data_IF_166638470790
#
_entry.id   IF_166638470790
#
_cell.length_a   1.000
_cell.length_b   1.000
_cell.length_c   1.000
_cell.angle_alpha   90.00
_cell.angle_beta   90.00
_cell.angle_gamma   90.00
#
_symmetry.space_group_name_H-M   'P 1'
#
loop_
_entity.id
_entity.type
_entity.pdbx_description
1 polymer ?
#
# COMPACT_ATOMS: atom_id res chain seq x y z
N UNK A 1 17.62 3.64 -9.50
CA UNK A 1 16.65 2.46 -8.89
C UNK A 1 17.40 2.53 -7.59
N UNK A 2 16.40 3.10 -6.75
CA UNK A 2 16.23 2.63 -5.47
C UNK A 2 15.90 1.39 -4.94
N UNK A 3 17.21 0.86 -4.41
CA UNK A 3 16.91 -0.67 -3.55
C UNK A 3 16.50 -0.31 -2.20
N UNK A 4 15.24 -0.69 -2.26
CA UNK A 4 14.31 -0.49 -0.67
C UNK A 4 14.51 -1.01 0.29
N UNK A 5 15.40 -2.71 -0.16
CA UNK A 5 15.39 -3.78 1.08
C UNK A 5 17.06 -3.65 1.40
N UNK A 6 17.54 -3.67 2.43
CA UNK A 6 19.12 -4.16 2.75
C UNK A 6 18.70 -5.19 2.54
N UNK A 7 19.89 -6.24 2.24
CA UNK A 7 20.21 -7.70 2.58
C UNK A 7 19.96 -7.74 3.92
N UNK A 8 20.14 -6.81 4.94
CA UNK A 8 20.11 -7.04 6.00
C UNK A 8 19.04 -6.87 6.65
N UNK A 9 18.46 -7.62 7.81
CA UNK A 9 17.03 -7.97 7.80
C UNK A 9 16.81 -7.43 9.36
N UNK A 10 18.44 -8.20 10.44
CA UNK A 10 18.41 -8.32 11.49
C UNK A 10 19.70 -8.91 11.81
N UNK A 11 19.89 -9.26 13.23
CA UNK A 11 20.84 -9.68 13.74
C UNK A 11 21.30 -11.38 13.00
N UNK A 12 20.48 -12.06 12.90
CA UNK A 12 20.75 -13.42 12.10
C UNK A 12 21.37 -13.71 10.72
N UNK A 13 20.49 -12.31 10.05
CA UNK A 13 21.02 -11.72 8.83
C UNK A 13 22.97 -11.24 8.73
N UNK A 14 22.91 -10.47 9.08
CA UNK A 14 24.09 -10.05 9.91
C UNK A 14 24.90 -11.05 10.50
N UNK A 15 24.85 -12.37 10.95
CA UNK A 15 25.56 -12.61 10.92
C UNK A 15 26.44 -13.88 10.10
N UNK A 16 24.89 -14.67 9.39
CA UNK A 16 25.12 -15.26 8.19
C UNK A 16 25.77 -14.48 6.80
N UNK A 17 25.43 -12.95 6.69
CA UNK A 17 26.04 -12.84 5.67
C UNK A 17 27.70 -12.39 5.53
N UNK A 18 28.32 -12.36 4.43
CA UNK A 18 29.84 -12.15 4.75
C UNK A 18 30.12 -10.91 4.55
N UNK A 19 29.38 -9.92 4.46
CA UNK A 19 29.14 -8.35 4.40
C UNK A 19 29.81 -7.81 5.59
N UNK A 20 30.87 -6.53 5.55
CA UNK A 20 31.66 -5.70 6.28
C UNK A 20 30.37 -5.21 7.29
N UNK A 21 31.02 -4.84 8.64
CA UNK A 21 30.12 -4.48 9.57
C UNK A 21 30.86 -3.05 10.19
N UNK A 22 30.29 -2.02 10.39
CA UNK A 22 31.17 -1.06 11.07
C UNK A 22 30.55 -0.97 12.26
N UNK A 23 31.50 -0.70 13.26
CA UNK A 23 31.41 -0.62 14.65
C UNK A 23 31.96 0.64 15.27
N UNK A 24 32.00 1.89 16.17
CA UNK A 24 32.16 2.91 16.74
C UNK A 24 33.69 2.47 17.51
N UNK A 25 34.78 3.14 17.51
CA UNK A 25 35.44 3.52 18.04
C UNK A 25 35.70 3.44 19.51
N UNK A 26 35.87 2.20 20.54
CA UNK A 26 35.63 2.23 21.88
C UNK A 26 34.15 1.57 22.29
N UNK A 27 33.22 1.31 21.40
CA UNK A 27 32.05 0.80 21.73
C UNK A 27 32.10 -1.05 22.20
N UNK A 28 31.22 -1.34 23.03
CA UNK A 28 30.97 -2.62 23.42
C UNK A 28 31.00 -2.99 22.20
N UNK A 29 30.10 -3.02 21.42
CA UNK A 29 29.45 -4.08 20.47
C UNK A 29 30.75 -4.67 19.88
N UNK A 30 31.95 -3.89 19.48
CA UNK A 30 33.22 -4.89 18.65
C UNK A 30 33.35 -6.38 19.59
N UNK A 31 33.76 -6.01 20.71
CA UNK A 31 34.12 -7.28 21.76
C UNK A 31 32.79 -8.31 21.55
N UNK A 32 31.77 -7.89 21.61
CA UNK A 32 30.54 -8.52 21.68
C UNK A 32 30.24 -9.31 20.11
N UNK A 33 30.19 -8.97 19.43
CA UNK A 33 29.96 -9.61 18.09
C UNK A 33 31.08 -10.39 17.78
N UNK A 34 32.31 -10.29 18.53
CA UNK A 34 33.69 -10.97 17.85
C UNK A 34 33.10 -12.53 19.45
N UNK A 35 33.49 -12.15 20.63
CA UNK A 35 33.08 -13.27 21.56
C UNK A 35 31.85 -13.69 21.77
N UNK A 36 30.36 -13.31 21.57
CA UNK A 36 29.68 -14.08 21.83
C UNK A 36 28.51 -14.53 20.45
N UNK A 37 28.95 -13.34 19.44
CA UNK A 37 28.05 -13.98 18.24
C UNK A 37 29.09 -14.29 16.84
N UNK A 38 30.53 -14.75 17.59
CA UNK A 38 31.41 -15.44 16.70
C UNK A 38 31.57 -14.94 15.40
N UNK A 39 31.44 -13.45 15.21
CA UNK A 39 31.44 -12.76 14.11
C UNK A 39 32.92 -12.54 13.84
N UNK A 40 33.72 -12.88 12.17
CA UNK A 40 35.19 -12.75 12.21
C UNK A 40 35.60 -11.26 12.08
N UNK A 41 36.71 -10.87 12.93
CA UNK A 41 37.55 -9.86 13.10
C UNK A 41 37.52 -8.94 11.78
N UNK A 42 38.04 -9.69 11.09
CA UNK A 42 37.97 -9.45 9.35
C UNK A 42 37.37 -8.60 8.58
N UNK A 43 35.65 -8.78 8.87
CA UNK A 43 34.52 -8.36 8.86
C UNK A 43 34.11 -7.01 9.45
N UNK A 44 35.12 -6.25 10.54
CA UNK A 44 34.84 -5.26 11.61
C UNK A 44 35.57 -4.01 11.32
N UNK A 45 34.87 -3.16 11.06
CA UNK A 45 35.53 -2.04 10.78
C UNK A 45 35.25 -0.62 11.69
N UNK A 46 36.27 -0.45 12.45
CA UNK A 46 36.46 0.41 13.29
C UNK A 46 36.04 2.26 12.68
N UNK A 47 35.27 2.50 13.39
CA UNK A 47 34.63 3.98 12.93
C UNK A 47 34.84 5.03 13.88
N UNK A 48 35.32 5.92 13.29
CA UNK A 48 36.11 7.01 14.22
C UNK A 48 34.91 8.08 15.19
N UNK A 49 34.22 8.74 13.38
CA UNK A 49 33.05 9.56 13.96
C UNK A 49 32.08 9.51 12.93
N UNK A 50 30.92 10.16 13.28
CA UNK A 50 29.64 10.31 12.59
C UNK A 50 29.39 10.09 10.96
N UNK A 51 30.52 10.93 10.90
CA UNK A 51 30.35 11.65 9.16
C UNK A 51 31.14 10.09 8.64
N UNK A 52 32.27 9.44 9.18
CA UNK A 52 32.75 8.47 8.65
C UNK A 52 31.56 7.05 8.27
N UNK A 53 30.85 6.97 9.84
CA UNK A 53 29.98 6.11 9.80
C UNK A 53 28.81 6.81 9.30
N UNK A 54 28.42 7.53 8.69
CA UNK A 54 27.54 8.26 7.21
C UNK A 54 28.23 7.96 5.67
N UNK A 55 29.35 8.03 5.65
CA UNK A 55 29.71 7.59 4.29
C UNK A 55 29.75 6.17 3.95
N UNK A 56 30.29 5.47 5.23
CA UNK A 56 30.31 3.89 5.58
C UNK A 56 29.11 3.49 4.95
N UNK A 57 28.12 3.81 5.41
CA UNK A 57 26.66 3.40 5.17
C UNK A 57 26.02 3.52 3.62
N UNK A 58 27.01 5.23 3.35
CA UNK A 58 25.93 5.75 2.27
C UNK A 58 26.75 4.52 0.93
N UNK A 59 27.88 4.17 1.26
CA UNK A 59 28.66 3.60 -0.17
C UNK A 59 28.39 1.98 -0.09
N UNK A 60 27.91 1.93 1.36
CA UNK A 60 27.53 0.13 1.06
C UNK A 60 28.78 -1.02 1.07
N UNK A 61 28.45 -2.26 0.79
CA UNK A 61 29.67 -3.21 0.88
C UNK A 61 30.11 -3.56 -0.19
N UNK A 62 28.90 -3.28 -1.40
CA UNK A 62 29.79 -3.07 -2.97
C UNK A 62 30.73 -2.17 -3.37
N UNK A 63 30.56 -0.64 -2.34
CA UNK A 63 31.54 0.32 -2.59
C UNK A 63 32.59 0.58 -1.79
N UNK A 64 33.28 -0.27 -0.86
CA UNK A 64 33.87 -0.21 0.06
C UNK A 64 33.63 0.45 1.43
N UNK A 65 32.26 0.39 1.65
CA UNK A 65 31.48 0.50 2.72
C UNK A 65 31.31 -0.42 3.39
N UNK A 66 29.95 -0.17 4.15
CA UNK A 66 29.50 -1.04 5.55
C UNK A 66 28.28 -1.61 5.21
N UNK A 67 27.86 -2.67 4.84
CA UNK A 67 26.20 -3.13 5.07
C UNK A 67 25.59 -2.83 6.10
N UNK A 68 26.09 -2.91 7.67
CA UNK A 68 25.38 -2.06 8.52
C UNK A 68 26.51 -2.03 9.88
N UNK A 69 25.87 -0.77 11.06
CA UNK A 69 26.45 -0.32 12.09
C UNK A 69 25.68 -0.51 13.09
N UNK A 70 26.56 -1.44 13.67
CA UNK A 70 26.01 -2.01 15.36
C UNK A 70 26.76 -0.78 16.51
N UNK A 71 25.56 -0.49 17.49
CA UNK A 71 25.83 0.05 18.44
C UNK A 71 25.06 0.16 19.23
N UNK A 72 24.96 0.78 20.48
CA UNK A 72 23.68 1.21 21.60
C UNK A 72 22.95 1.88 20.88
N UNK A 73 21.27 1.47 21.29
CA UNK A 73 20.34 2.31 20.39
C UNK A 73 20.24 3.96 20.43
N UNK A 74 20.76 4.41 21.87
CA UNK A 74 20.73 5.85 22.21
C UNK A 74 21.60 6.83 20.97
N UNK A 75 22.55 6.17 20.78
CA UNK A 75 23.97 6.92 19.78
C UNK A 75 23.09 6.51 18.28
N UNK A 76 22.79 5.27 18.20
CA UNK A 76 21.91 5.07 16.58
C UNK A 76 20.93 6.17 16.73
N UNK A 77 19.89 6.54 17.48
CA UNK A 77 18.53 7.26 17.68
C UNK A 77 18.94 8.60 17.38
N UNK A 78 20.47 9.10 17.92
CA UNK A 78 21.19 10.35 17.45
C UNK A 78 21.47 10.85 16.14
N UNK A 79 22.09 9.54 15.73
CA UNK A 79 22.37 8.99 14.31
C UNK A 79 21.60 9.13 13.29
N UNK A 80 20.36 8.55 13.44
CA UNK A 80 19.43 9.13 12.78
C UNK A 80 18.81 10.27 12.80
N UNK A 81 18.58 10.80 13.85
CA UNK A 81 18.00 12.31 14.03
C UNK A 81 19.02 13.19 13.00
N UNK A 82 19.70 13.19 13.47
CA UNK A 82 21.66 13.84 13.01
C UNK A 82 21.26 14.06 11.13
N UNK A 83 21.11 12.73 10.55
CA UNK A 83 21.01 12.50 9.26
C UNK A 83 19.96 12.60 8.38
N UNK A 84 18.92 12.89 9.56
CA UNK A 84 17.38 12.95 9.03
C UNK A 84 16.55 11.74 7.92
N UNK A 85 17.62 11.35 8.79
CA UNK A 85 16.46 9.74 8.68
C UNK A 85 16.87 8.68 7.67
N UNK A 86 17.76 9.29 6.92
CA UNK A 86 18.48 8.75 5.39
C UNK A 86 18.51 7.36 5.84
N UNK A 87 18.49 6.76 6.66
CA UNK A 87 19.21 5.07 7.30
C UNK A 87 17.75 5.04 8.49
N UNK A 88 17.97 3.46 8.45
CA UNK A 88 16.98 2.76 9.17
C UNK A 88 17.35 1.75 10.16
N UNK A 89 16.76 1.28 11.33
CA UNK A 89 17.11 0.34 12.57
C UNK A 89 16.54 -0.66 11.15
N UNK A 90 17.14 -1.89 11.65
CA UNK A 90 16.48 -3.10 11.29
C UNK A 90 16.92 -4.47 12.04
N UNK A 91 15.63 -5.19 12.34
CA UNK A 91 15.83 -6.24 13.31
C UNK A 91 15.61 -5.98 14.21
N UNK A 92 15.36 -6.96 15.36
CA UNK A 92 14.79 -6.36 16.99
C UNK A 92 16.34 -5.90 17.83
N UNK A 93 15.87 -5.49 19.02
CA UNK A 93 17.16 -5.21 20.07
C UNK A 93 17.57 -6.52 20.46
N UNK A 94 18.94 -7.15 20.54
CA UNK A 94 19.44 -8.48 20.50
C UNK A 94 20.66 -8.14 22.27
N UNK A 95 20.51 -7.15 22.57
CA UNK A 95 21.33 -7.13 24.04
C UNK A 95 20.44 -6.43 24.75
N UNK A 96 20.46 -6.73 26.10
CA UNK A 96 19.41 -5.91 27.36
C UNK A 96 20.67 -5.65 27.98
N UNK A 97 21.60 -4.70 27.82
CA UNK A 97 22.37 -4.26 28.32
C UNK A 97 22.06 -2.76 29.18
N UNK A 98 22.16 -2.14 30.52
CA UNK A 98 21.54 -1.29 30.94
C UNK A 98 23.16 -0.15 31.14
N UNK A 99 23.46 0.82 31.19
CA UNK A 99 24.10 1.89 31.43
C UNK A 99 24.05 1.85 33.29
N UNK A 100 25.16 2.37 33.54
CA UNK A 100 25.59 2.23 34.91
C UNK A 100 26.66 3.12 35.23
N UNK A 101 26.68 3.86 36.29
CA UNK A 101 27.57 4.79 37.03
C UNK A 101 28.28 4.02 37.67
N UNK A 102 29.80 4.08 37.61
CA UNK A 102 31.13 3.15 37.98
C UNK A 102 31.60 3.58 39.59
N UNK A 103 31.44 3.40 40.47
CA UNK A 103 32.40 3.90 41.70
C UNK A 103 33.62 2.90 41.69
N UNK A 104 34.84 3.05 42.82
CA UNK A 104 35.82 2.00 42.96
C UNK A 104 34.36 1.40 44.35
N UNK A 105 35.40 0.61 44.62
CA UNK A 105 34.61 -0.69 45.12
C UNK A 105 34.53 -0.30 46.82
N UNK A 106 33.42 -0.78 47.57
CA UNK A 106 32.82 -0.44 49.22
C UNK A 106 32.85 1.34 49.07
N UNK A 107 32.63 2.11 48.38
CA UNK A 107 32.64 3.49 47.86
C UNK A 107 30.94 3.98 48.60
N UNK A 108 30.55 4.69 49.58
CA UNK A 108 29.62 4.72 49.92
C UNK A 108 28.45 5.46 48.96
N UNK A 109 29.42 6.34 48.32
CA UNK A 109 28.47 7.05 46.87
C UNK A 109 27.58 6.21 45.84
N UNK A 110 28.53 4.75 45.71
CA UNK A 110 27.24 3.82 45.03
C UNK A 110 25.82 3.91 45.50
N UNK A 111 25.87 3.61 46.76
CA UNK A 111 24.49 3.73 47.52
C UNK A 111 23.94 5.07 47.29
N UNK A 112 24.15 5.96 47.83
CA UNK A 112 23.89 7.10 47.17
C UNK A 112 23.74 7.67 46.26
N UNK A 113 23.88 7.45 45.05
CA UNK A 113 23.55 7.38 43.71
C UNK A 113 22.59 6.41 43.36
N UNK A 114 22.52 5.51 44.14
CA UNK A 114 21.38 4.28 43.37
C UNK A 114 20.37 4.83 44.21
N UNK A 115 20.20 5.13 45.46
CA UNK A 115 18.85 5.74 46.07
C UNK A 115 18.66 6.93 45.49
N UNK A 116 19.08 8.17 45.05
CA UNK A 116 18.77 8.86 44.62
C UNK A 116 18.50 8.63 43.01
N UNK A 117 18.99 7.82 42.18
CA UNK A 117 18.58 7.29 41.26
C UNK A 117 16.81 6.30 40.82
N UNK A 118 16.58 5.80 41.93
CA UNK A 118 15.52 5.18 42.28
C UNK A 118 14.61 6.41 42.32
N UNK A 119 14.57 7.18 43.36
CA UNK A 119 14.06 8.36 43.72
C UNK A 119 13.39 9.55 42.39
N UNK A 120 13.98 9.25 41.32
CA UNK A 120 14.48 9.98 40.29
C UNK A 120 13.11 9.34 39.56
N UNK A 121 13.30 7.88 39.18
CA UNK A 121 12.81 6.63 38.61
C UNK A 121 11.44 7.07 39.21
N UNK A 122 11.21 7.32 40.25
CA UNK A 122 9.75 6.94 40.82
C UNK A 122 8.82 8.03 40.61
N UNK A 123 10.08 9.24 40.58
CA UNK A 123 8.80 10.81 40.49
C UNK A 123 8.74 11.11 38.69
N UNK A 124 9.00 9.91 38.23
CA UNK A 124 8.99 10.47 36.50
C UNK A 124 10.40 11.62 36.42
N UNK A 125 11.20 11.97 36.80
CA UNK A 125 11.98 12.82 36.56
C UNK A 125 12.83 12.61 35.59
N UNK A 126 13.22 11.17 35.35
CA UNK A 126 14.28 10.36 35.12
C UNK A 126 13.89 10.88 33.57
N UNK A 127 12.39 10.56 33.32
CA UNK A 127 11.66 10.66 31.79
C UNK A 127 11.58 11.61 31.10
N UNK A 128 11.42 12.93 32.22
CA UNK A 128 11.50 14.26 31.77
C UNK A 128 13.09 14.55 31.28
N UNK A 129 14.16 14.18 31.62
CA UNK A 129 15.40 14.16 31.45
C UNK A 129 15.72 13.49 30.07
N UNK A 130 15.15 12.40 29.88
CA UNK A 130 14.96 11.41 28.51
C UNK A 130 14.34 12.39 27.47
N UNK A 131 13.15 12.91 27.67
CA UNK A 131 12.32 13.35 26.81
C UNK A 131 12.75 14.59 26.53
N UNK A 132 13.39 15.66 27.20
CA UNK A 132 14.22 16.51 27.66
C UNK A 132 15.74 16.44 26.32
N UNK A 133 16.31 15.58 26.11
CA UNK A 133 17.59 15.35 25.64
C UNK A 133 17.54 14.35 24.28
N UNK A 134 16.92 13.28 24.52
CA UNK A 134 16.97 12.28 23.84
C UNK A 134 15.57 12.61 22.94
N UNK A 135 14.32 13.10 22.95
CA UNK A 135 13.39 13.32 21.92
C UNK A 135 13.68 13.73 20.97
N UNK A 136 14.61 14.31 20.35
CA UNK A 136 14.83 15.14 19.59
C UNK A 136 15.07 14.49 18.17
N UNK A 137 13.66 14.42 17.43
CA UNK A 137 13.15 13.73 16.29
C UNK A 137 13.88 12.83 15.80
N UNK A 138 12.89 11.90 17.18
CA UNK A 138 13.20 10.08 16.87
C UNK A 138 12.36 10.31 15.30
N UNK A 139 13.25 9.60 14.23
CA UNK A 139 12.47 9.62 12.90
C UNK A 139 11.90 8.53 13.29
N UNK A 140 10.21 8.57 13.34
CA UNK A 140 9.34 7.58 13.31
C UNK A 140 10.22 6.25 12.50
N UNK A 141 10.80 5.60 13.51
CA UNK A 141 11.15 4.29 12.60
C UNK A 141 9.82 3.53 13.22
N UNK A 142 9.15 3.03 12.65
CA UNK A 142 8.08 1.60 12.60
C UNK A 142 8.88 0.65 12.71
N UNK A 143 10.02 0.85 13.98
CA UNK A 143 9.83 -0.53 14.68
C UNK A 143 9.04 -1.16 15.70
N UNK A 144 8.15 -2.07 14.69
CA UNK A 144 7.46 -2.48 14.66
C UNK A 144 5.61 -2.45 15.27
N UNK A 145 4.98 -1.81 14.40
CA UNK A 145 3.56 -2.14 14.41
C UNK A 145 2.99 -1.96 13.13
N UNK A 146 2.50 -2.81 12.39
CA UNK A 146 1.61 -3.39 10.71
C UNK A 146 1.95 -2.68 10.23
N UNK A 147 2.85 -3.61 8.92
CA UNK A 147 2.71 -4.17 7.48
C UNK A 147 1.25 -3.25 7.41
N UNK A 148 1.48 -2.22 6.79
CA UNK A 148 0.20 -1.35 5.97
C UNK A 148 -0.09 -2.63 4.99
N UNK A 149 -0.74 -3.28 4.87
CA UNK A 149 -1.21 -4.25 4.62
C UNK A 149 -2.51 -3.23 3.32
N UNK A 150 -2.50 -2.36 3.10
CA UNK A 150 -2.79 -1.48 2.42
C UNK A 150 -2.72 -1.40 1.41
N UNK A 151 -3.13 -2.47 0.26
CA UNK A 151 -2.51 -3.08 -0.99
C UNK A 151 -2.80 -1.51 -1.32
N UNK A 152 -1.76 -0.82 -1.59
CA UNK A 152 -1.75 0.53 -2.34
C UNK A 152 -2.39 0.36 -3.64
N UNK A 153 -3.56 1.36 -4.19
CA UNK A 153 -4.62 0.88 -5.27
C UNK A 153 -3.77 1.02 -6.56
N UNK A 154 -2.34 1.38 -6.16
CA UNK A 154 -1.43 1.33 -7.43
C UNK A 154 -1.27 -0.12 -7.96
N UNK A 155 -1.02 -1.63 -6.85
CA UNK A 155 -1.17 -2.64 -6.88
C UNK A 155 -2.10 -3.48 -7.78
N UNK A 156 -3.24 -2.41 -7.96
CA UNK A 156 -4.09 -2.87 -8.16
C UNK A 156 -4.54 -2.62 -9.70
N UNK A 157 -3.64 -2.02 -10.80
CA UNK A 157 -4.06 -0.75 -12.05
C UNK A 157 -3.95 -2.29 -12.80
N UNK A 158 -3.67 -3.26 -12.96
CA UNK A 158 -4.02 -4.52 -13.90
C UNK A 158 -5.00 -5.08 -13.80
N UNK A 159 -5.56 -5.43 -12.48
CA UNK A 159 -6.87 -5.75 -12.17
C UNK A 159 -7.82 -4.57 -13.21
N UNK A 160 -7.85 -3.39 -12.98
CA UNK A 160 -8.68 -2.12 -13.45
C UNK A 160 -8.65 -2.35 -14.85
N UNK A 161 -7.04 -2.56 -15.30
CA UNK A 161 -7.04 -2.05 -17.08
C UNK A 161 -7.62 -3.79 -17.77
N UNK A 162 -7.75 -4.83 -16.74
CA UNK A 162 -7.97 -6.15 -17.34
C UNK A 162 -9.45 -5.91 -17.52
N UNK A 163 -10.14 -5.04 -16.30
CA UNK A 163 -11.99 -4.73 -16.60
C UNK A 163 -12.14 -4.27 -17.04
N UNK A 164 -11.30 -3.12 -17.30
CA UNK A 164 -12.00 -2.15 -18.05
C UNK A 164 -12.05 -2.51 -19.50
N UNK A 165 -11.00 -2.78 -19.95
CA UNK A 165 -10.96 -3.59 -21.22
C UNK A 165 -11.61 -4.17 -21.37
N UNK A 166 -12.22 -5.73 -21.42
CA UNK A 166 -13.00 -6.62 -21.25
C UNK A 166 -14.30 -5.96 -21.21
N UNK A 167 -14.69 -4.72 -20.60
CA UNK A 167 -16.32 -3.91 -20.32
C UNK A 167 -16.33 -3.38 -21.58
N UNK A 168 -15.32 -2.63 -22.56
CA UNK A 168 -15.08 -1.59 -23.54
C UNK A 168 -14.89 -2.34 -24.68
N UNK A 169 -14.45 -3.53 -25.14
CA UNK A 169 -14.95 -4.57 -26.05
C UNK A 169 -16.37 -5.07 -25.78
N UNK A 170 -16.92 -5.64 -25.11
CA UNK A 170 -18.52 -6.03 -24.92
C UNK A 170 -19.36 -5.05 -25.30
N UNK A 171 -19.08 -3.61 -24.68
CA UNK A 171 -19.84 -2.80 -24.75
C UNK A 171 -19.76 -2.05 -26.49
N UNK A 172 -18.38 -2.65 -27.28
CA UNK A 172 -17.97 -2.35 -28.60
C UNK A 172 -19.13 -3.25 -29.64
N UNK A 173 -18.70 -4.37 -29.19
CA UNK A 173 -19.03 -5.15 -30.45
C UNK A 173 -20.92 -5.14 -29.71
N UNK A 174 -20.95 -5.14 -28.59
CA UNK A 174 -23.04 -4.87 -29.04
C UNK A 174 -23.14 -3.49 -29.41
N UNK A 175 -22.71 -2.49 -29.73
CA UNK A 175 -22.90 -1.08 -30.25
C UNK A 175 -22.57 -1.51 -31.84
N UNK A 176 -21.88 -2.27 -31.93
CA UNK A 176 -21.49 -2.43 -33.66
C UNK A 176 -22.55 -3.60 -34.08
N UNK A 177 -22.75 -4.61 -33.01
CA UNK A 177 -24.51 -5.51 -33.76
C UNK A 177 -25.50 -4.77 -33.75
N UNK A 178 -25.99 -3.90 -32.91
CA UNK A 178 -27.05 -2.63 -32.73
C UNK A 178 -26.73 -1.86 -34.33
N UNK A 179 -25.90 -1.21 -34.15
CA UNK A 179 -25.33 -0.40 -35.57
C UNK A 179 -25.68 -1.36 -37.12
N UNK A 180 -25.09 -2.81 -36.52
CA UNK A 180 -25.06 -3.12 -37.66
C UNK A 180 -26.71 -3.69 -38.42
N UNK A 181 -27.31 -4.01 -37.30
CA UNK A 181 -28.96 -4.67 -37.28
C UNK A 181 -29.56 -3.14 -37.84
N UNK A 182 -29.27 -2.11 -37.52
CA UNK A 182 -30.06 -0.75 -37.76
C UNK A 182 -29.67 -0.44 -39.45
N UNK A 183 -28.32 -0.90 -39.76
CA UNK A 183 -27.41 -0.18 -41.29
C UNK A 183 -28.43 -1.55 -42.22
N UNK A 184 -28.88 -2.79 -41.79
CA UNK A 184 -29.42 -3.82 -42.04
C UNK A 184 -30.97 -3.85 -42.20
N UNK A 185 -31.45 -2.97 -41.15
CA UNK A 185 -33.12 -2.24 -41.52
C UNK A 185 -33.13 -0.94 -42.42
N UNK A 186 -31.72 0.04 -42.41
CA UNK A 186 -32.26 0.75 -43.11
C UNK A 186 -31.43 0.83 -44.73
N UNK A 187 -31.10 -0.58 -45.30
CA UNK A 187 -31.12 -0.46 -46.41
C UNK A 187 -31.80 -1.52 -47.37
N UNK A 188 -32.83 -1.76 -46.17
CA UNK A 188 -34.17 -2.60 -47.26
C UNK A 188 -35.45 -1.55 -47.10
N UNK A 189 -35.01 -0.47 -46.75
CA UNK A 189 -35.74 0.42 -46.91
C UNK A 189 -36.08 1.56 -47.72
N UNK A 190 -35.17 1.20 -48.96
CA UNK A 190 -35.50 2.53 -50.02
C UNK A 190 -35.12 1.60 -51.10
N UNK A 191 -36.57 1.22 -51.79
CA UNK A 191 -36.76 0.87 -52.68
C UNK A 191 -37.55 2.45 -53.40
N UNK A 192 -36.97 2.36 -54.71
CA UNK A 192 -37.20 4.05 -55.33
C UNK A 192 -38.38 4.58 -55.69
N UNK A 193 -39.07 5.50 -55.54
CA UNK A 193 -39.97 6.34 -55.99
C UNK A 193 -39.72 7.74 -56.27
N UNK A 194 -39.66 8.49 -57.72
CA UNK A 194 -39.82 8.99 -58.79
C UNK A 194 -38.95 10.51 -58.66
N UNK A 195 -38.81 11.36 -59.03
CA UNK A 195 -38.67 12.56 -59.98
C UNK A 195 -39.47 13.68 -59.59
N UNK A 196 -39.24 15.05 -59.37
CA UNK A 196 -39.11 16.18 -59.52
C UNK A 196 -39.50 17.25 -58.84
N UNK A 197 -39.00 18.14 -58.61
CA UNK A 197 -38.30 19.42 -58.42
C UNK A 197 -38.84 20.86 -57.32
N UNK A 198 -38.63 21.00 -56.60
CA UNK A 198 -37.85 22.97 -56.55
C UNK A 198 -36.97 23.64 -55.24
N UNK A 199 -36.01 24.22 -55.69
CA UNK A 199 -35.61 25.47 -55.18
C UNK A 199 -35.52 25.97 -53.39
N UNK A 200 -33.92 26.12 -53.41
CA UNK A 200 -33.83 27.47 -52.50
C UNK A 200 -32.69 27.03 -50.96
N UNK A 201 -31.64 27.34 -51.22
CA UNK A 201 -30.68 27.30 -49.89
C UNK A 201 -30.82 28.33 -49.64
N UNK A 202 -29.63 29.33 -48.04
CA UNK A 202 -29.17 28.77 -47.93
C UNK A 202 -28.81 28.61 -46.36
N UNK A 203 -27.75 28.13 -45.35
CA UNK A 203 -26.99 28.42 -44.54
C UNK A 203 -27.18 27.24 -43.67
N UNK A 204 -26.20 26.57 -42.61
CA UNK A 204 -24.90 27.09 -42.11
C UNK A 204 -24.29 25.71 -41.76
N UNK A 205 -23.04 25.12 -40.90
CA UNK A 205 -22.69 23.76 -40.57
C UNK A 205 -22.70 23.40 -39.47
N UNK A 206 -22.53 22.36 -39.03
CA UNK A 206 -22.30 21.69 -38.03
C UNK A 206 -23.27 21.41 -37.12
N UNK A 207 -23.58 20.45 -36.20
CA UNK A 207 -23.18 19.01 -35.84
C UNK A 207 -23.34 17.62 -35.50
N UNK A 208 -23.43 16.78 -35.52
CA UNK A 208 -23.31 15.23 -34.82
C UNK A 208 -24.28 15.41 -33.77
N UNK A 209 -25.41 15.57 -34.06
CA UNK A 209 -26.42 14.99 -33.04
C UNK A 209 -27.80 14.26 -33.46
N UNK A 210 -28.08 13.75 -34.76
CA UNK A 210 -29.11 13.42 -35.38
C UNK A 210 -29.15 11.87 -34.77
N UNK A 211 -27.68 11.18 -35.29
CA UNK A 211 -27.62 10.00 -34.97
C UNK A 211 -27.98 9.61 -32.96
N UNK A 212 -27.79 10.53 -32.19
CA UNK A 212 -28.15 9.79 -30.77
C UNK A 212 -29.43 10.23 -30.55
N UNK A 213 -29.91 11.12 -31.01
CA UNK A 213 -31.44 11.31 -31.03
C UNK A 213 -32.91 10.05 -31.41
N UNK A 214 -32.29 9.65 -32.44
CA UNK A 214 -32.70 8.70 -32.95
C UNK A 214 -32.29 7.36 -32.34
N UNK A 215 -31.18 7.29 -31.66
CA UNK A 215 -30.93 5.82 -30.52
C UNK A 215 -31.63 6.09 -29.08
N UNK A 216 -31.91 7.18 -28.91
CA UNK A 216 -32.76 7.61 -27.63
C UNK A 216 -33.89 7.31 -27.62
N UNK A 217 -34.71 7.35 -28.86
CA UNK A 217 -36.19 7.32 -29.22
C UNK A 217 -36.50 6.07 -29.48
N UNK A 218 -35.32 4.96 -30.00
CA UNK A 218 -35.31 3.43 -30.28
C UNK A 218 -35.43 3.32 -29.08
N UNK A 219 -34.62 3.18 -28.07
CA UNK A 219 -34.55 2.99 -26.50
C UNK A 219 -35.62 3.20 -25.66
N UNK A 220 -35.65 4.83 -26.28
CA UNK A 220 -37.62 4.54 -25.19
C UNK A 220 -38.77 3.74 -25.84
N UNK A 221 -38.44 3.70 -27.54
CA UNK A 221 -39.92 2.69 -27.56
C UNK A 221 -39.19 1.00 -27.41
N UNK A 222 -37.99 0.84 -26.70
CA UNK A 222 -37.79 -0.72 -26.34
C UNK A 222 -38.28 -0.66 -24.98
N UNK A 223 -38.16 0.74 -24.33
CA UNK A 223 -38.83 0.35 -22.56
C UNK A 223 -39.85 0.47 -22.47
N UNK A 224 -40.76 1.18 -23.52
CA UNK A 224 -42.43 1.14 -23.60
C UNK A 224 -42.56 -0.36 -23.70
N UNK A 225 -41.99 -1.05 -25.00
CA UNK A 225 -42.46 -2.43 -25.57
C UNK A 225 -42.91 -3.06 -24.09
N UNK A 226 -41.32 -3.39 -23.52
CA UNK A 226 -40.98 -4.11 -22.22
C UNK A 226 -42.26 -4.20 -21.41
N UNK A 227 -42.12 -2.52 -20.70
CA UNK A 227 -43.00 -2.37 -19.97
C UNK A 227 -44.76 -3.16 -20.55
N UNK A 228 -44.72 -2.55 -21.13
CA UNK A 228 -46.34 -2.93 -21.40
C UNK A 228 -46.56 -4.84 -21.77
N UNK A 229 -45.66 -5.53 -22.02
CA UNK A 229 -45.38 -7.10 -21.86
C UNK A 229 -45.30 -7.17 -20.16
N UNK A 230 -45.10 -6.97 -19.44
CA UNK A 230 -44.47 -6.71 -17.68
C UNK A 230 -46.00 -6.34 -17.58
N UNK A 231 -46.94 -5.47 -17.53
CA UNK A 231 -48.38 -5.05 -17.63
C UNK A 231 -49.31 -6.54 -18.16
N UNK A 232 -48.89 -6.86 -19.49
CA UNK A 232 -49.91 -7.76 -19.74
C UNK A 232 -49.41 -9.11 -19.13
N UNK A 233 -48.46 -9.37 -18.44
CA UNK A 233 -48.00 -11.05 -17.86
C UNK A 233 -48.36 -10.72 -16.80
N UNK A 234 -48.34 -9.24 -15.95
CA UNK A 234 -49.08 -9.16 -14.02
C UNK A 234 -50.70 -9.18 -14.36
N UNK A 235 -51.60 -9.03 -15.49
CA UNK A 235 -52.94 -9.09 -15.17
C UNK A 235 -53.14 -10.41 -15.47
N UNK A 236 -52.61 -11.17 -16.63
CA UNK A 236 -52.75 -12.77 -17.05
C UNK A 236 -52.95 -13.38 -15.33
N UNK A 237 -51.86 -13.15 -14.59
CA UNK A 237 -51.45 -14.15 -13.50
C UNK A 237 -52.88 -13.92 -12.12
N UNK A 238 -53.21 -12.70 -12.41
CA UNK A 238 -54.36 -11.90 -11.73
C UNK A 238 -55.38 -12.35 -11.80
N UNK A 239 -55.87 -13.13 -12.95
CA UNK A 239 -57.53 -13.62 -13.76
C UNK A 239 -57.08 -15.31 -13.01
N UNK A 240 -55.69 -15.76 -13.29
CA UNK A 240 -55.80 -17.32 -12.64
C UNK A 240 -55.92 -17.61 -10.83
N UNK A 241 -55.48 -16.61 -10.44
CA UNK A 241 -55.77 -16.44 -8.81
C UNK A 241 -57.40 -16.73 -8.22
N UNK A 242 -58.12 -15.95 -8.85
CA UNK A 242 -59.61 -15.99 -8.48
C UNK A 242 -60.29 -17.07 -9.27
N UNK A 243 -59.58 -18.17 -9.80
CA UNK A 243 -60.99 -19.31 -10.44
C UNK A 243 -60.51 -20.08 -9.52
N UNK A 244 -59.56 -20.71 -8.78
CA UNK A 244 -59.32 -21.43 -7.56
C UNK A 244 -59.57 -21.68 -6.29
N UNK A 245 -61.05 -21.23 -6.30
CA UNK A 245 -61.83 -21.64 -4.95
C UNK A 245 -62.85 -22.32 -5.07
N UNK A 246 -62.47 -23.32 -5.55
CA UNK A 246 -63.89 -24.31 -5.25
C UNK A 246 -63.84 -25.99 -5.25
N UNK A 247 -64.31 -26.63 -4.30
CA UNK A 247 -64.42 -27.75 -4.54
C UNK A 247 -63.58 -29.02 -3.70
N UNK A 248 -63.87 -29.67 -2.75
CA UNK A 248 -63.53 -30.61 -1.82
C UNK A 248 -63.10 -31.95 -2.34
N UNK A 249 -62.33 -33.29 -1.43
CA UNK A 249 -62.18 -34.26 -2.17
C UNK A 249 -62.71 -35.66 -1.93
N UNK A 250 -62.53 -36.54 -2.28
CA UNK A 250 -63.16 -38.01 -2.08
C UNK A 250 -61.92 -39.10 -2.59
N UNK A 251 -61.23 -39.96 -1.42
CA UNK A 251 -60.61 -40.99 -1.24
C UNK A 251 -61.34 -41.78 -1.81
N UNK A 252 -60.99 -43.14 -2.20
CA UNK A 252 -59.91 -44.27 -1.76
C UNK A 252 -59.18 -44.93 -2.33
N UNK A 253 -57.84 -46.02 -2.43
CA UNK A 253 -57.90 -46.83 -1.07
C UNK A 253 -56.42 -46.95 -1.37
#
# INVERSE_FOLDING_TARGET
>A
MVQLSSHIQGIDSLISSPDPIGVLDGSYAYNYLIEELNIAESRLRILKDQDECFNALKQGPKGDGVAAIVDELPYIELFLSNTNCVFKIVGQEFTKSGWGFAFQRDSPLAVDLSTALLQLSENSDLQKIHDKWLSHRVCSAQVNEVDDNQLSLKSFWGLFLICGTVCFFSLTIFFCRVAWQYQRYSLESEEPEIEDPELARPSGPNTRTSSFKKLIEFVDKKETEVKEMFKRKSSDTKTQASHSSEVQPDSPT
#
